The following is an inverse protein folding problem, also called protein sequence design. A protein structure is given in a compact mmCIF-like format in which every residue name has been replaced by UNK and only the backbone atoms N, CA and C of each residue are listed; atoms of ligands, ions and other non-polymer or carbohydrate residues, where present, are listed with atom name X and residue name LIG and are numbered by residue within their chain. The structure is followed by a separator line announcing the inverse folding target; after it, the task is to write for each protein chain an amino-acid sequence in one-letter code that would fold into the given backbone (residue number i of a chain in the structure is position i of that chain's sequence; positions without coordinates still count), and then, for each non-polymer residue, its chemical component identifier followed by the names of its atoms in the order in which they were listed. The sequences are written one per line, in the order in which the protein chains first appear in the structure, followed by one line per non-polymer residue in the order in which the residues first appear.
data_IF_163037977923
#
_entry.id   IF_163037977923
#
_cell.length_a   1.000
_cell.length_b   1.000
_cell.length_c   1.000
_cell.angle_alpha   90.00
_cell.angle_beta   90.00
_cell.angle_gamma   90.00
#
_symmetry.space_group_name_H-M   'P 1'
#
loop_
_entity.id
_entity.type
_entity.pdbx_description
1 polymer ?
#
# COMPACT_ATOMS: atom_id res chain seq x y z
N UNK A 1 3.61 -33.76 22.15
CA UNK A 1 2.41 -33.65 21.95
C UNK A 1 1.46 -34.28 22.66
N UNK A 2 0.95 -34.73 24.16
CA UNK A 2 -0.20 -35.41 23.90
C UNK A 2 -1.11 -35.11 24.50
N UNK A 3 -2.42 -35.07 24.25
CA UNK A 3 -3.70 -34.50 24.23
C UNK A 3 -3.95 -35.02 26.14
N UNK A 4 -3.99 -34.37 26.70
CA UNK A 4 -4.54 -34.35 28.19
C UNK A 4 -6.10 -34.14 28.67
N UNK A 5 -6.82 -33.38 28.07
CA UNK A 5 -8.28 -32.80 28.40
C UNK A 5 -8.75 -32.84 27.11
N UNK A 6 -9.82 -33.23 26.68
CA UNK A 6 -11.27 -32.19 25.87
C UNK A 6 -12.17 -31.46 26.54
N UNK A 7 -11.94 -30.40 26.41
CA UNK A 7 -13.38 -29.33 27.33
C UNK A 7 -14.16 -28.97 25.86
N UNK A 8 -15.62 -29.13 26.39
CA UNK A 8 -16.48 -28.95 25.91
C UNK A 8 -17.48 -28.39 26.13
N UNK A 9 -18.44 -27.27 25.77
CA UNK A 9 -19.49 -26.82 26.47
C UNK A 9 -20.68 -26.01 24.69
N UNK A 10 -21.65 -26.00 25.02
CA UNK A 10 -22.52 -26.17 23.89
C UNK A 10 -22.10 -26.27 22.23
N UNK A 11 -21.41 -27.38 22.57
CA UNK A 11 -21.31 -28.36 21.49
C UNK A 11 -22.18 -29.03 20.96
N UNK A 12 -22.36 -29.12 20.06
CA UNK A 12 -23.50 -30.39 19.61
C UNK A 12 -24.53 -31.18 20.59
N UNK A 13 -24.01 -32.28 21.16
CA UNK A 13 -24.53 -33.08 22.11
C UNK A 13 -24.19 -32.85 23.57
N UNK A 14 -23.12 -31.64 23.67
CA UNK A 14 -22.51 -31.34 24.69
C UNK A 14 -23.04 -30.04 25.12
N UNK A 15 -24.32 -30.09 26.16
CA UNK A 15 -24.65 -28.46 26.45
C UNK A 15 -24.12 -27.80 27.43
N UNK A 16 -23.93 -28.69 28.54
CA UNK A 16 -22.90 -28.31 29.54
C UNK A 16 -21.84 -28.53 29.28
N UNK A 17 -20.89 -27.54 30.09
CA UNK A 17 -19.49 -27.79 30.12
C UNK A 17 -19.01 -29.29 30.68
N UNK A 18 -18.38 -29.92 29.81
CA UNK A 18 -17.92 -30.93 30.24
C UNK A 18 -16.30 -31.25 29.75
N UNK A 19 -15.86 -31.80 30.88
CA UNK A 19 -14.44 -32.14 30.65
C UNK A 19 -13.98 -33.45 30.34
N UNK A 20 -13.27 -34.10 29.37
CA UNK A 20 -13.24 -35.13 29.04
C UNK A 20 -11.72 -35.69 29.34
N UNK A 21 -11.12 -36.22 30.16
CA UNK A 21 -9.86 -36.43 30.54
C UNK A 21 -9.38 -37.45 29.69
N UNK A 22 -7.85 -37.44 28.96
CA UNK A 22 -6.72 -38.43 27.66
C UNK A 22 -5.99 -39.11 28.77
N UNK A 23 -5.97 -39.73 30.24
CA UNK A 23 -4.47 -39.86 30.91
C UNK A 23 -3.83 -40.60 30.26
N UNK A 24 -3.84 -41.73 29.70
CA UNK A 24 -3.44 -42.56 28.93
C UNK A 24 -3.05 -42.61 27.27
N UNK A 25 -2.54 -43.55 26.96
CA UNK A 25 -2.24 -43.46 24.70
C UNK A 25 -3.03 -44.37 24.54
N UNK A 26 -4.06 -44.96 25.12
CA UNK A 26 -5.48 -45.52 24.76
C UNK A 26 -6.66 -45.24 25.47
N UNK A 27 -7.33 -44.98 25.43
CA UNK A 27 -8.44 -43.87 25.87
C UNK A 27 -9.45 -44.16 25.30
N UNK A 28 -10.76 -45.25 25.38
CA UNK A 28 -12.00 -45.67 25.07
C UNK A 28 -12.98 -45.00 25.25
N UNK A 29 -13.56 -44.15 24.28
CA UNK A 29 -14.99 -43.49 24.77
C UNK A 29 -16.01 -44.39 24.22
N UNK A 30 -16.76 -45.37 24.88
CA UNK A 30 -18.00 -46.07 24.86
C UNK A 30 -19.50 -45.22 25.63
N UNK A 31 -20.13 -46.00 24.42
CA UNK A 31 -21.72 -44.96 24.73
C UNK A 31 -22.49 -45.97 23.98
N UNK A 32 -23.96 -46.06 24.44
CA UNK A 32 -24.97 -46.45 23.21
C UNK A 32 -24.88 -45.47 22.08
N UNK A 33 -26.11 -46.05 21.03
CA UNK A 33 -26.01 -45.04 20.07
C UNK A 33 -26.53 -43.81 19.97
N UNK A 34 -26.19 -43.12 19.46
CA UNK A 34 -27.09 -41.84 19.83
C UNK A 34 -26.28 -40.88 20.98
N UNK A 35 -25.81 -40.89 22.31
CA UNK A 35 -25.03 -40.63 23.03
C UNK A 35 -24.19 -39.43 22.87
N UNK A 36 -23.94 -39.21 21.58
CA UNK A 36 -23.21 -38.23 21.07
C UNK A 36 -21.53 -38.60 21.04
N UNK A 37 -20.91 -39.88 21.02
CA UNK A 37 -19.48 -40.29 20.97
C UNK A 37 -18.92 -39.57 19.78
N UNK A 38 -19.65 -39.79 18.18
CA UNK A 38 -18.44 -38.94 17.23
C UNK A 38 -18.78 -37.67 17.68
N UNK A 39 -19.54 -37.05 17.99
CA UNK A 39 -19.29 -35.73 18.74
C UNK A 39 -18.08 -35.23 18.88
N UNK A 40 -17.53 -36.02 19.81
CA UNK A 40 -16.58 -35.78 20.21
C UNK A 40 -14.93 -36.02 19.34
N UNK A 41 -14.87 -36.82 18.36
CA UNK A 41 -14.45 -36.54 16.97
C UNK A 41 -14.35 -35.06 16.37
N UNK A 42 -15.78 -35.36 15.88
CA UNK A 42 -15.81 -33.76 15.36
C UNK A 42 -15.48 -32.55 15.82
N UNK A 43 -15.56 -32.72 17.30
CA UNK A 43 -14.98 -31.41 17.89
C UNK A 43 -13.55 -31.42 17.83
N UNK A 44 -13.04 -32.36 18.25
CA UNK A 44 -11.27 -32.68 17.91
C UNK A 44 -10.69 -31.86 16.47
N UNK A 45 -11.99 -32.10 15.60
CA UNK A 45 -11.56 -31.85 14.79
C UNK A 45 -12.02 -30.33 13.64
N UNK A 46 -13.21 -29.63 14.48
CA UNK A 46 -13.44 -28.08 14.11
C UNK A 46 -12.45 -27.33 15.35
N UNK A 47 -11.98 -27.66 16.76
CA UNK A 47 -10.76 -27.23 17.14
C UNK A 47 -9.32 -26.94 15.99
N UNK A 48 -9.37 -28.01 15.84
CA UNK A 48 -8.00 -27.89 15.10
C UNK A 48 -8.05 -27.38 13.53
N UNK A 49 -9.05 -26.92 13.33
CA UNK A 49 -9.21 -25.61 11.89
C UNK A 49 -10.26 -26.39 10.98
N UNK A 50 -10.67 -27.20 11.26
CA UNK A 50 -11.77 -28.04 9.83
C UNK A 50 -12.51 -26.78 10.15
N UNK A 51 -13.24 -26.51 8.56
CA UNK A 51 -13.58 -25.33 8.26
C UNK A 51 -14.57 -25.80 7.39
N UNK A 52 -15.09 -27.34 6.90
CA UNK A 52 -16.18 -27.66 5.83
C UNK A 52 -17.28 -28.15 7.20
N UNK A 53 -18.33 -27.73 7.02
CA UNK A 53 -19.50 -28.44 7.51
C UNK A 53 -19.35 -29.78 7.43
N UNK A 54 -19.46 -30.25 5.95
CA UNK A 54 -19.77 -31.74 5.65
C UNK A 54 -18.95 -32.39 6.53
N UNK A 55 -18.08 -32.14 6.74
CA UNK A 55 -17.01 -33.03 7.42
C UNK A 55 -17.36 -33.26 9.06
N UNK A 56 -17.93 -31.89 9.70
CA UNK A 56 -18.82 -32.26 10.80
C UNK A 56 -20.41 -32.47 10.96
N UNK A 57 -20.52 -33.11 9.68
CA UNK A 57 -22.01 -34.06 9.98
C UNK A 57 -22.74 -33.06 10.26
N UNK A 58 -22.42 -31.14 9.47
CA UNK A 58 -23.56 -30.31 9.46
C UNK A 58 -23.94 -29.77 8.02
N UNK A 59 -24.45 -29.27 7.65
CA UNK A 59 -25.20 -28.36 6.74
C UNK A 59 -24.81 -27.21 6.49
N UNK A 60 -24.19 -26.45 7.96
CA UNK A 60 -23.79 -25.13 8.27
C UNK A 60 -22.83 -25.40 9.19
N UNK A 61 -21.78 -24.47 9.48
CA UNK A 61 -20.90 -23.75 10.50
C UNK A 61 -21.25 -23.88 11.80
N UNK A 62 -22.63 -23.53 11.62
CA UNK A 62 -23.26 -22.96 12.87
C UNK A 62 -24.02 -23.99 13.51
N UNK A 63 -24.11 -25.25 12.88
CA UNK A 63 -24.83 -26.68 13.38
C UNK A 63 -23.83 -26.94 14.64
N UNK A 64 -22.74 -26.71 14.82
CA UNK A 64 -21.90 -26.92 15.79
C UNK A 64 -22.37 -26.73 17.41
N UNK A 65 -23.26 -25.50 17.17
CA UNK A 65 -23.74 -25.16 18.52
C UNK A 65 -24.92 -25.71 18.90
N UNK A 66 -25.10 -26.24 19.90
CA UNK A 66 -26.27 -26.67 20.29
C UNK A 66 -27.60 -25.92 20.17
N UNK A 67 -28.66 -26.55 19.03
CA UNK A 67 -29.79 -26.07 18.30
C UNK A 67 -31.30 -25.78 19.57
N UNK A 68 -30.83 -26.04 20.85
CA UNK A 68 -31.95 -26.83 21.92
C UNK A 68 -32.40 -27.85 21.55
N UNK A 69 -33.41 -28.41 22.50
CA UNK A 69 -34.27 -29.63 22.41
C UNK A 69 -35.34 -29.61 23.49
N UNK A 70 -36.67 -30.19 23.72
CA UNK A 70 -37.61 -30.02 24.07
C UNK A 70 -37.41 -29.49 25.31
N UNK A 71 -36.14 -29.97 26.44
CA UNK A 71 -36.06 -29.75 27.75
C UNK A 71 -35.41 -28.04 27.99
N UNK A 72 -34.12 -27.95 26.75
CA UNK A 72 -33.79 -27.10 27.10
C UNK A 72 -33.51 -25.98 25.95
N UNK A 73 -33.02 -24.83 25.95
CA UNK A 73 -32.59 -23.69 24.93
C UNK A 73 -31.57 -23.80 24.27
N UNK A 74 -31.58 -23.10 23.16
CA UNK A 74 -30.60 -23.26 22.53
C UNK A 74 -29.09 -22.79 22.85
N UNK A 75 -27.97 -23.00 22.99
CA UNK A 75 -26.67 -22.18 23.40
C UNK A 75 -26.32 -21.22 22.92
N UNK A 76 -25.77 -20.02 23.23
CA UNK A 76 -25.58 -18.88 22.42
C UNK A 76 -24.03 -18.93 21.72
N UNK A 77 -23.23 -19.84 22.11
CA UNK A 77 -21.86 -20.18 21.29
C UNK A 77 -21.76 -21.61 21.60
N UNK A 78 -20.88 -21.96 20.75
CA UNK A 78 -20.03 -23.52 21.28
C UNK A 78 -18.69 -23.07 21.77
N UNK A 79 -18.02 -23.70 22.38
CA UNK A 79 -16.69 -23.95 22.91
C UNK A 79 -15.98 -25.31 23.05
N UNK A 80 -15.02 -25.14 22.69
CA UNK A 80 -13.90 -26.84 22.39
C UNK A 80 -12.66 -26.22 22.52
N UNK A 81 -11.89 -26.40 23.92
CA UNK A 81 -10.52 -26.32 24.13
C UNK A 81 -10.28 -27.65 24.26
N UNK A 82 -8.52 -28.29 23.84
CA UNK A 82 -8.02 -28.87 23.81
C UNK A 82 -6.75 -28.98 24.48
N UNK A 83 -6.64 -29.23 25.50
CA UNK A 83 -5.15 -29.25 26.73
C UNK A 83 -4.27 -30.16 26.18
N UNK A 84 -3.00 -30.00 25.43
CA UNK A 84 -1.44 -30.88 25.18
C UNK A 84 -0.54 -30.81 26.52
N UNK A 85 -0.10 -31.74 26.76
CA UNK A 85 1.42 -32.09 27.30
C UNK A 85 2.25 -31.33 26.15
N UNK A 86 2.96 -30.89 26.62
CA UNK A 86 4.37 -30.25 25.57
C UNK A 86 5.81 -30.72 26.69
N UNK A 87 5.60 -31.55 27.69
CA UNK A 87 7.24 -31.95 28.51
C UNK A 87 7.93 -32.14 27.76
N UNK A 88 8.03 -33.28 26.36
CA UNK A 88 8.59 -33.18 25.52
C UNK A 88 9.39 -32.11 24.60
N UNK A 89 8.78 -30.82 24.80
CA UNK A 89 9.29 -29.44 23.93
C UNK A 89 9.36 -29.72 22.45
N UNK A 90 8.04 -30.55 21.81
CA UNK A 90 8.08 -31.01 20.30
C UNK A 90 6.94 -29.56 19.73
N UNK A 91 6.29 -28.86 20.33
CA UNK A 91 5.80 -27.54 19.95
C UNK A 91 7.02 -26.61 19.21
N UNK A 92 6.13 -26.27 18.01
CA UNK A 92 7.21 -25.20 17.30
C UNK A 92 7.13 -24.32 17.76
N UNK A 93 8.49 -23.36 17.59
CA UNK A 93 9.01 -21.90 17.64
C UNK A 93 8.45 -21.68 19.11
N UNK A 94 7.48 -20.54 19.18
CA UNK A 94 7.30 -19.45 20.72
C UNK A 94 6.61 -20.35 21.77
N UNK A 95 5.88 -21.59 20.90
CA UNK A 95 5.54 -22.22 22.15
C UNK A 95 6.18 -23.23 22.97
N UNK A 96 7.24 -23.83 22.22
CA UNK A 96 8.03 -24.74 22.71
C UNK A 96 8.84 -24.60 24.21
N UNK A 97 8.56 -23.65 24.90
CA UNK A 97 8.92 -23.45 26.23
C UNK A 97 7.59 -23.54 27.29
N UNK A 98 6.67 -24.23 26.45
CA UNK A 98 5.51 -23.98 27.48
C UNK A 98 6.06 -25.86 27.55
N UNK A 99 5.34 -25.91 29.18
CA UNK A 99 4.91 -27.22 29.44
C UNK A 99 3.37 -28.06 28.76
N UNK A 100 2.11 -27.04 28.71
CA UNK A 100 1.01 -27.18 28.45
C UNK A 100 0.37 -26.14 27.45
N UNK A 101 0.02 -26.47 26.39
CA UNK A 101 -0.50 -25.69 25.47
C UNK A 101 -2.01 -26.08 24.95
N UNK A 102 -2.84 -24.88 25.13
CA UNK A 102 -4.36 -24.93 25.23
C UNK A 102 -5.34 -24.36 23.94
N UNK A 103 -5.51 -24.77 23.13
CA UNK A 103 -5.88 -25.22 21.91
C UNK A 103 -7.34 -24.09 21.55
N UNK A 104 -7.49 -23.61 21.95
CA UNK A 104 -9.27 -23.26 22.03
C UNK A 104 -9.80 -22.77 21.09
N UNK A 105 -11.23 -22.57 20.26
CA UNK A 105 -12.16 -21.85 19.05
C UNK A 105 -13.21 -22.53 20.45
N UNK A 106 -14.01 -20.81 19.59
CA UNK A 106 -14.70 -20.13 20.43
C UNK A 106 -16.21 -19.50 19.07
N UNK A 107 -17.13 -20.33 18.57
CA UNK A 107 -18.24 -19.70 17.67
C UNK A 107 -19.06 -19.16 18.35
N UNK A 108 -19.76 -18.01 17.85
CA UNK A 108 -20.96 -17.41 18.20
C UNK A 108 -22.24 -17.56 17.17
N UNK A 109 -23.24 -17.22 17.59
CA UNK A 109 -24.85 -17.07 16.73
C UNK A 109 -24.72 -16.51 15.68
N UNK A 110 -23.92 -15.47 15.68
CA UNK A 110 -23.35 -14.45 14.73
C UNK A 110 -22.33 -14.71 13.92
N UNK A 111 -22.22 -15.83 13.62
CA UNK A 111 -20.88 -15.87 12.97
C UNK A 111 -18.98 -16.27 13.40
N UNK A 112 -19.08 -15.56 14.03
CA UNK A 112 -18.12 -14.85 14.69
C UNK A 112 -16.90 -15.98 15.44
N UNK A 113 -16.02 -16.63 14.61
CA UNK A 113 -15.49 -17.79 14.81
C UNK A 113 -13.99 -17.17 15.70
N UNK A 114 -13.80 -17.29 16.76
CA UNK A 114 -12.22 -16.75 17.29
C UNK A 114 -11.50 -18.53 17.08
N UNK A 115 -9.98 -17.86 18.04
CA UNK A 115 -9.57 -19.16 18.06
C UNK A 115 -8.57 -18.47 18.89
N UNK A 116 -8.01 -19.50 20.26
CA UNK A 116 -6.92 -18.90 21.04
C UNK A 116 -6.22 -20.07 21.23
N UNK A 117 -4.72 -19.81 21.48
CA UNK A 117 -3.74 -20.62 22.27
C UNK A 117 -3.43 -20.36 23.43
N UNK A 118 -3.34 -20.89 24.41
CA UNK A 118 -3.11 -20.41 26.16
C UNK A 118 -3.78 -19.20 26.15
N UNK A 119 -5.33 -18.99 26.11
CA UNK A 119 -6.07 -18.05 26.19
C UNK A 119 -5.76 -16.55 25.38
N UNK A 120 -4.65 -16.43 24.74
CA UNK A 120 -4.44 -15.50 23.71
C UNK A 120 -5.22 -15.55 22.40
N UNK A 121 -5.53 -14.85 21.74
CA UNK A 121 -6.58 -14.37 20.45
C UNK A 121 -5.60 -14.66 19.56
N UNK A 122 -5.51 -15.78 18.94
CA UNK A 122 -4.85 -16.09 17.92
C UNK A 122 -5.28 -16.04 16.08
N UNK A 123 -4.85 -16.05 14.92
CA UNK A 123 -5.54 -16.61 13.40
C UNK A 123 -5.29 -18.00 13.72
N UNK A 124 -6.50 -18.15 12.76
CA UNK A 124 -6.81 -19.96 12.79
C UNK A 124 -5.52 -20.61 11.96
N UNK A 125 -4.43 -19.84 10.80
CA UNK A 125 -3.56 -19.63 10.08
C UNK A 125 -2.81 -20.07 11.79
N UNK A 126 -2.60 -19.62 11.99
CA UNK A 126 -1.45 -20.03 13.76
C UNK A 126 -1.59 -21.33 14.20
N UNK A 127 -2.71 -21.64 14.97
CA UNK A 127 -3.32 -22.99 15.10
C UNK A 127 -3.33 -24.22 14.14
N UNK A 128 -3.13 -23.87 12.66
CA UNK A 128 -3.18 -24.78 11.95
C UNK A 128 -1.42 -24.88 11.86
N UNK A 129 -0.27 -24.26 11.61
CA UNK A 129 0.87 -23.88 11.39
C UNK A 129 1.37 -24.84 13.15
N UNK A 130 0.85 -24.43 14.13
CA UNK A 130 0.77 -25.09 15.32
C UNK A 130 1.21 -26.64 15.14
N UNK A 131 0.23 -27.26 14.55
CA UNK A 131 -0.58 -28.34 14.24
C UNK A 131 0.47 -29.60 13.02
N UNK A 132 0.53 -28.72 12.30
CA UNK A 132 1.15 -28.38 10.92
C UNK A 132 2.74 -30.02 11.19
N UNK A 133 3.09 -30.91 10.61
CA UNK A 133 4.05 -31.77 10.77
C UNK A 133 3.52 -32.67 12.65
N UNK A 134 2.78 -31.96 12.94
CA UNK A 134 2.59 -33.59 14.52
C UNK A 134 1.32 -34.24 13.82
N UNK A 135 1.30 -34.71 12.43
CA UNK A 135 0.11 -35.41 12.15
C UNK A 135 -1.55 -35.18 12.59
N UNK A 136 -1.74 -34.11 13.22
CA UNK A 136 -3.49 -33.42 13.92
C UNK A 136 -3.58 -32.66 13.03
N UNK A 137 -3.21 -32.07 11.56
CA UNK A 137 -4.47 -31.15 10.89
C UNK A 137 -5.58 -31.55 10.52
N UNK A 138 -5.99 -30.57 10.19
CA UNK A 138 -7.57 -30.43 9.36
C UNK A 138 -7.52 -32.10 8.62
N UNK A 139 -6.40 -32.57 7.38
CA UNK A 139 -6.50 -33.64 6.97
C UNK A 139 -5.63 -35.08 7.72
N UNK A 140 -5.54 -34.69 8.53
CA UNK A 140 -4.61 -35.73 9.20
C UNK A 140 -5.42 -37.05 9.35
N UNK A 141 -4.08 -37.63 8.66
CA UNK A 141 -4.29 -39.10 8.85
C UNK A 141 -4.63 -39.60 10.35
N UNK A 142 -4.25 -39.21 11.45
CA UNK A 142 -4.16 -39.46 12.81
C UNK A 142 -5.67 -39.18 12.74
N UNK A 143 -6.28 -39.36 12.24
CA UNK A 143 -8.17 -38.69 12.34
C UNK A 143 -8.76 -39.89 11.38
N UNK A 144 -8.64 -41.23 12.04
CA UNK A 144 -9.38 -42.01 11.43
C UNK A 144 -10.97 -41.71 11.74
N UNK A 145 -12.06 -41.91 10.77
CA UNK A 145 -13.45 -41.75 10.90
C UNK A 145 -14.04 -43.10 9.84
N UNK A 146 -15.40 -42.93 10.45
CA UNK A 146 -16.13 -44.06 9.19
C UNK A 146 -15.84 -44.06 7.77
N UNK A 147 -15.66 -44.64 7.27
CA UNK A 147 -15.93 -44.73 5.80
C UNK A 147 -14.21 -43.53 5.54
N UNK A 148 -13.11 -43.69 6.53
CA UNK A 148 -12.12 -43.49 5.86
C UNK A 148 -10.98 -44.43 5.18
N UNK A 149 -11.37 -45.35 5.89
CA UNK A 149 -10.59 -46.38 4.88
C UNK A 149 -11.14 -47.28 4.25
N UNK A 150 -12.40 -47.03 3.37
CA UNK A 150 -13.02 -47.21 1.81
C UNK A 150 -12.55 -46.29 1.35
N UNK A 151 -12.35 -44.62 1.81
CA UNK A 151 -11.85 -43.80 0.88
C UNK A 151 -10.33 -43.93 0.90
N UNK A 152 -10.07 -44.49 1.41
CA UNK A 152 -7.74 -44.41 1.48
C UNK A 152 -7.79 -45.41 0.10
N UNK A 153 -9.18 -46.60 0.26
CA UNK A 153 -8.32 -47.85 -0.67
C UNK A 153 -8.86 -47.27 -1.90
N UNK A 154 -9.95 -46.33 -2.35
CA UNK A 154 -10.43 -46.07 -3.26
C UNK A 154 -9.91 -45.14 -4.13
N UNK A 155 -9.29 -44.44 -3.54
CA UNK A 155 -8.09 -42.98 -3.42
C UNK A 155 -7.48 -43.00 -4.56
N UNK A 156 -7.58 -42.08 -5.94
CA UNK A 156 -6.54 -41.90 -6.66
C UNK A 156 -5.50 -41.56 -6.43
N UNK A 157 -4.23 -41.72 -7.10
CA UNK A 157 -2.73 -42.20 -7.06
C UNK A 157 -1.84 -40.52 -6.62
N UNK A 158 -2.86 -39.46 -7.15
CA UNK A 158 -2.53 -38.07 -6.58
C UNK A 158 -2.74 -37.71 -5.25
N UNK A 159 -4.25 -38.04 -4.79
CA UNK A 159 -5.03 -38.17 -3.35
C UNK A 159 -4.12 -38.98 -2.45
N UNK A 160 -3.94 -40.66 -2.93
CA UNK A 160 -2.69 -41.28 -1.69
C UNK A 160 -1.58 -40.76 -1.69
N UNK A 161 -0.89 -39.91 -2.91
CA UNK A 161 0.51 -38.94 -2.84
C UNK A 161 0.47 -38.07 -1.27
N UNK A 162 -1.17 -37.34 -0.87
CA UNK A 162 -1.07 -36.16 -0.26
C UNK A 162 -1.15 -36.99 0.96
N UNK A 163 -1.61 -38.11 1.37
CA UNK A 163 -2.08 -39.02 2.47
C UNK A 163 0.14 -39.36 3.25
N UNK A 164 0.54 -39.40 2.10
CA UNK A 164 1.61 -40.00 2.30
C UNK A 164 2.85 -39.11 2.32
N UNK A 165 3.00 -38.12 1.66
CA UNK A 165 3.45 -36.78 1.81
C UNK A 165 3.62 -36.26 3.41
N UNK A 166 2.51 -36.33 4.11
CA UNK A 166 1.85 -35.77 5.01
C UNK A 166 2.01 -37.05 6.10
N UNK A 167 1.99 -38.02 6.23
CA UNK A 167 2.67 -39.84 6.74
C UNK A 167 4.42 -39.08 7.23
N UNK A 168 5.22 -38.86 5.78
CA UNK A 168 6.17 -38.58 5.43
C UNK A 168 6.62 -37.49 6.36
N UNK A 169 6.15 -36.33 6.85
CA UNK A 169 6.60 -35.17 7.36
C UNK A 169 6.91 -34.32 6.48
N UNK A 170 6.95 -34.69 4.92
CA UNK A 170 7.03 -33.10 4.00
C UNK A 170 6.03 -32.51 3.91
N UNK A 171 5.31 -32.42 4.04
CA UNK A 171 4.14 -31.53 3.96
C UNK A 171 4.96 -30.02 4.52
N UNK A 172 5.31 -30.01 5.48
CA UNK A 172 5.79 -28.66 5.80
C UNK A 172 6.70 -27.81 4.75
N UNK A 173 7.70 -28.89 4.59
CA UNK A 173 8.64 -28.16 3.60
C UNK A 173 8.19 -27.97 2.15
N UNK A 174 7.20 -28.87 1.69
CA UNK A 174 6.77 -28.67 0.74
C UNK A 174 5.91 -27.39 0.13
N UNK A 175 5.00 -27.33 1.72
CA UNK A 175 4.44 -25.65 1.98
C UNK A 175 5.03 -24.26 1.81
N UNK A 176 6.02 -24.57 2.53
CA UNK A 176 6.87 -23.55 2.92
C UNK A 176 8.05 -23.70 1.44
N UNK A 177 8.29 -24.05 0.39
CA UNK A 177 9.25 -24.00 -0.98
C UNK A 177 8.01 -23.26 -1.45
N UNK A 178 6.67 -23.55 -1.84
CA UNK A 178 5.61 -23.30 -3.14
C UNK A 178 5.35 -21.84 -2.52
N UNK A 179 5.50 -20.96 -0.95
CA UNK A 179 5.34 -19.96 -0.37
C UNK A 179 6.41 -19.24 -0.81
N UNK A 180 7.61 -19.73 -0.88
CA UNK A 180 9.18 -18.81 -0.61
C UNK A 180 8.90 -18.82 -2.69
N UNK A 181 8.82 -20.04 -3.47
CA UNK A 181 8.36 -19.36 -4.81
C UNK A 181 7.23 -18.44 -5.21
N UNK A 182 6.57 -18.62 -4.39
CA UNK A 182 5.70 -17.58 -5.23
C UNK A 182 5.99 -16.34 -4.32
N UNK A 183 7.13 -15.54 -3.38
CA UNK A 183 7.06 -14.57 -2.99
C UNK A 183 8.43 -14.10 -3.99
N UNK A 184 9.41 -14.80 -4.60
CA UNK A 184 10.25 -14.56 -5.29
C UNK A 184 9.43 -14.11 -6.75
N UNK A 185 8.66 -15.24 -7.36
CA UNK A 185 7.66 -14.73 -8.44
C UNK A 185 7.43 -13.39 -8.32
N UNK A 186 6.64 -12.69 -6.91
CA UNK A 186 6.16 -11.72 -6.88
C UNK A 186 7.56 -10.39 -6.60
N UNK A 187 8.32 -11.40 -6.41
CA UNK A 187 9.73 -10.21 -6.25
C UNK A 187 10.03 -9.62 -7.39
N UNK A 188 10.43 -10.47 -8.41
CA UNK A 188 10.37 -10.51 -9.62
C UNK A 188 9.59 -9.55 -10.55
N UNK A 189 8.47 -9.82 -10.75
CA UNK A 189 7.15 -8.69 -11.02
C UNK A 189 7.48 -7.26 -10.61
N UNK A 190 7.79 -7.15 -8.96
CA UNK A 190 8.15 -5.82 -8.95
C UNK A 190 9.67 -5.30 -9.47
N UNK A 191 10.38 -6.16 -9.27
CA UNK A 191 11.36 -5.28 -10.13
C UNK A 191 11.42 -5.02 -11.44
N UNK A 192 10.99 -6.13 -12.51
CA UNK A 192 10.66 -5.64 -13.79
C UNK A 192 9.85 -4.17 -14.02
N UNK A 193 9.01 -4.14 -12.81
CA UNK A 193 7.86 -2.77 -13.02
C UNK A 193 9.29 -1.51 -12.42
N UNK A 194 10.41 -1.81 -11.55
CA UNK A 194 10.78 -0.99 -10.80
C UNK A 194 12.39 -0.17 -12.34
N UNK A 195 12.65 -1.59 -13.14
CA UNK A 195 13.45 -1.09 -14.72
C UNK A 195 11.99 -0.23 -15.24
N UNK A 196 11.25 -0.74 -15.54
CA UNK A 196 10.28 -0.23 -16.39
C UNK A 196 10.16 1.68 -15.95
N UNK A 197 10.34 2.00 -14.63
CA UNK A 197 10.16 3.06 -13.99
C UNK A 197 11.66 3.68 -14.48
N UNK A 198 12.52 3.07 -14.13
CA UNK A 198 13.79 3.78 -14.12
C UNK A 198 13.80 4.33 -15.60
N UNK A 199 13.77 3.32 -16.60
CA UNK A 199 13.39 3.46 -18.20
C UNK A 199 12.86 4.71 -18.54
N UNK A 200 11.97 4.82 -18.30
CA UNK A 200 10.95 6.23 -18.32
C UNK A 200 11.83 7.16 -17.83
N UNK A 201 12.13 7.58 -16.24
CA UNK A 201 12.77 8.72 -15.63
C UNK A 201 13.93 8.68 -16.51
N UNK A 202 15.04 7.96 -17.11
CA UNK A 202 16.13 8.43 -17.90
C UNK A 202 15.19 9.01 -18.90
N UNK A 203 14.79 8.54 -19.86
CA UNK A 203 13.90 9.60 -21.02
C UNK A 203 13.59 10.79 -20.60
N UNK A 204 12.86 10.49 -19.33
CA UNK A 204 12.64 12.12 -18.86
C UNK A 204 13.69 13.21 -18.81
N UNK A 205 14.67 12.63 -18.36
CA UNK A 205 16.02 13.59 -17.69
C UNK A 205 16.43 13.90 -18.88
N UNK A 206 16.85 12.60 -20.34
CA UNK A 206 17.05 13.11 -21.48
C UNK A 206 16.50 14.87 -22.24
N UNK A 207 15.13 14.25 -22.25
CA UNK A 207 14.29 15.44 -22.79
C UNK A 207 14.81 16.73 -21.84
N UNK A 208 14.19 16.74 -20.34
CA UNK A 208 14.39 17.75 -19.85
C UNK A 208 16.11 18.67 -19.73
N UNK A 209 16.81 17.73 -20.35
CA UNK A 209 18.17 17.88 -20.89
C UNK A 209 18.30 19.26 -21.58
N UNK A 210 17.85 18.34 -22.91
CA UNK A 210 17.87 19.26 -24.29
C UNK A 210 17.15 20.98 -24.00
N UNK A 211 16.19 20.27 -23.06
CA UNK A 211 15.40 22.22 -22.80
C UNK A 211 16.05 22.70 -21.75
N UNK A 212 16.42 21.98 -21.21
CA UNK A 212 17.67 23.48 -20.21
C UNK A 212 19.12 23.80 -21.05
N UNK A 213 19.44 23.03 -21.89
CA UNK A 213 20.30 23.73 -23.01
C UNK A 213 19.81 24.74 -23.64
N UNK A 214 18.54 24.55 -24.28
CA UNK A 214 17.93 25.19 -25.09
C UNK A 214 17.62 26.33 -24.30
N UNK A 215 16.89 26.65 -23.03
CA UNK A 215 16.22 27.64 -22.30
C UNK A 215 17.87 28.12 -21.89
N UNK A 216 19.14 27.58 -21.57
CA UNK A 216 20.34 28.89 -21.30
C UNK A 216 20.51 29.54 -22.25
N UNK A 217 20.60 28.93 -23.61
CA UNK A 217 20.94 29.49 -24.70
C UNK A 217 20.00 31.03 -24.88
N UNK A 218 18.45 30.75 -25.11
CA UNK A 218 17.93 31.58 -24.90
C UNK A 218 17.86 32.64 -23.68
N UNK A 219 18.24 32.45 -22.68
CA UNK A 219 18.90 33.45 -22.00
C UNK A 219 20.13 34.27 -22.07
N UNK A 220 21.18 33.70 -22.63
CA UNK A 220 22.29 34.24 -23.15
C UNK A 220 21.76 35.02 -23.91
N UNK A 221 20.91 35.18 -24.98
CA UNK A 221 20.89 35.52 -26.74
C UNK A 221 19.86 37.19 -26.03
N UNK A 222 19.09 36.84 -25.17
CA UNK A 222 18.18 37.47 -24.64
C UNK A 222 18.79 38.84 -23.63
N UNK A 223 20.60 38.27 -23.14
CA UNK A 223 20.95 39.16 -22.53
C UNK A 223 21.72 40.13 -23.34
N UNK A 224 22.74 39.59 -24.44
CA UNK A 224 22.65 40.33 -25.54
C UNK A 224 22.23 40.60 -26.36
N UNK A 225 20.99 40.70 -26.64
CA UNK A 225 20.10 41.38 -27.77
C UNK A 225 19.98 42.62 -26.72
N UNK A 226 19.55 42.74 -25.35
CA UNK A 226 19.59 43.90 -24.04
C UNK A 226 20.58 44.51 -24.41
N UNK A 227 21.97 44.61 -24.33
CA UNK A 227 23.07 44.96 -24.17
C UNK A 227 23.32 45.48 -25.35
N UNK A 228 22.84 44.91 -26.43
CA UNK A 228 22.84 45.89 -27.99
C UNK A 228 21.53 46.79 -27.97
N UNK A 229 20.62 46.79 -27.85
CA UNK A 229 19.42 47.15 -27.69
C UNK A 229 19.65 48.83 -26.87
N UNK A 230 20.65 48.11 -25.82
CA UNK A 230 21.10 49.78 -25.17
C UNK A 230 22.56 50.52 -25.49
N UNK A 231 22.57 50.10 -26.40
CA UNK A 231 23.95 50.61 -27.37
C UNK A 231 23.50 50.95 -28.14
N UNK A 232 22.56 50.79 -28.61
CA UNK A 232 21.82 51.05 -30.17
C UNK A 232 21.00 52.38 -29.50
N UNK A 233 20.46 52.34 -28.38
CA UNK A 233 19.72 53.83 -27.82
C UNK A 233 20.84 54.57 -27.59
N UNK A 234 21.98 54.25 -26.55
CA UNK A 234 22.58 55.35 -26.67
C UNK A 234 23.43 55.99 -27.87
N UNK A 235 24.05 55.54 -29.11
CA UNK A 235 24.21 55.89 -30.40
C UNK A 235 23.35 56.76 -30.89
N UNK A 236 21.96 56.33 -30.77
CA UNK A 236 20.93 56.85 -31.29
C UNK A 236 20.67 58.49 -30.27
N UNK A 237 20.59 58.46 -28.91
CA UNK A 237 20.77 59.43 -28.45
C UNK A 237 21.82 60.54 -28.53
N UNK A 238 23.30 60.01 -29.05
CA UNK A 238 24.27 60.67 -28.93
C UNK A 238 23.91 61.64 -30.32
N UNK A 239 23.82 60.98 -31.57
CA UNK A 239 23.15 61.83 -32.87
C UNK A 239 22.51 62.29 -32.83
N UNK A 240 20.96 62.31 -32.02
CA UNK A 240 19.88 63.12 -31.89
C UNK A 240 20.39 64.45 -30.98
N UNK A 241 21.25 64.03 -29.62
CA UNK A 241 22.16 65.61 -29.45
C UNK A 241 23.08 66.17 -30.22
N UNK A 242 23.50 65.73 -31.58
CA UNK A 242 24.33 66.22 -32.50
C UNK A 242 23.49 66.81 -33.40
N UNK A 243 22.49 66.44 -33.73
CA UNK A 243 21.56 67.23 -34.93
C UNK A 243 20.36 68.35 -33.93
N UNK A 244 20.54 68.27 -32.48
CA UNK A 244 19.59 69.04 -31.53
C UNK A 244 20.43 70.29 -31.68
N UNK A 245 22.32 70.04 -30.93
CA UNK A 245 23.34 71.18 -31.48
C UNK A 245 23.25 72.18 -32.48
N UNK A 246 23.30 71.57 -33.75
CA UNK A 246 23.32 72.07 -34.89
C UNK A 246 22.07 72.93 -35.34
N UNK A 247 20.78 72.34 -34.82
CA UNK A 247 19.46 72.97 -35.21
C UNK A 247 19.34 74.46 -34.34
N UNK A 248 20.04 74.60 -32.90
CA UNK A 248 20.23 75.33 -32.13
C UNK A 248 20.72 76.31 -32.47
N UNK A 249 22.43 75.80 -32.58
CA UNK A 249 23.50 77.01 -33.34
C UNK A 249 22.81 78.21 -34.56
N UNK A 250 22.20 76.71 -35.93
CA UNK A 250 21.97 77.51 -36.67
C UNK A 250 20.73 78.52 -36.51
N UNK A 251 19.67 78.01 -35.04
CA UNK A 251 18.71 79.04 -35.12
C UNK A 251 18.85 80.26 -34.05
N UNK A 252 20.26 80.47 -33.49
CA UNK A 252 21.05 81.22 -32.92
C UNK A 252 21.95 82.20 -34.00
N UNK A 253 22.35 81.97 -35.18
CA UNK A 253 22.63 82.44 -35.84
C UNK A 253 21.95 83.04 -36.37
N UNK A 254 20.13 82.90 -37.53
CA UNK A 254 19.55 82.99 -37.78
C UNK A 254 18.66 84.49 -36.81
N UNK A 255 18.66 84.24 -35.54
CA UNK A 255 18.33 85.30 -34.71
C UNK A 255 19.35 86.52 -34.87
N UNK A 256 20.56 86.30 -34.87
CA UNK A 256 21.29 87.08 -34.67
C UNK A 256 21.26 88.06 -35.88
N UNK A 257 21.30 87.51 -37.02
CA UNK A 257 21.00 87.96 -38.45
C UNK A 257 19.86 89.22 -38.65
N UNK A 258 18.95 88.13 -38.17
CA UNK A 258 17.43 89.00 -38.05
C UNK A 258 17.39 90.23 -37.18
N UNK A 259 18.11 90.27 -35.75
CA UNK A 259 18.35 91.30 -35.00
C UNK A 259 19.39 92.37 -35.78
N UNK A 260 20.11 91.95 -36.60
CA UNK A 260 21.06 93.05 -37.49
C UNK A 260 20.06 93.71 -38.92
N UNK A 261 19.32 92.53 -39.23
CA UNK A 261 19.18 93.26 -40.42
C UNK A 261 17.32 94.36 -39.66
N UNK A 262 17.21 93.85 -38.33
CA UNK A 262 16.12 94.94 -37.40
C UNK A 262 16.66 96.20 -36.96
N UNK A 263 18.07 96.03 -36.92
CA UNK A 263 18.81 97.47 -36.20
C UNK A 263 19.05 98.28 -37.86
N UNK A 264 19.14 97.64 -39.00
CA UNK A 264 19.54 98.02 -40.35
C UNK A 264 18.10 99.11 -40.84
N UNK A 265 16.84 98.09 -40.59
CA UNK A 265 15.97 98.70 -40.43
C UNK A 265 15.79 99.87 -39.86
N UNK A 266 15.63 99.93 -38.31
CA UNK A 266 15.83 101.13 -37.13
C UNK A 266 16.58 102.09 -37.53
N UNK A 267 17.78 101.75 -38.48
CA UNK A 267 19.21 102.89 -38.55
C UNK A 267 18.47 103.67 -40.09
N UNK A 268 17.75 102.48 -40.90
CA UNK A 268 17.64 103.63 -42.27
C UNK A 268 16.11 104.01 -42.26
N UNK A 269 15.58 104.19 -41.09
CA UNK A 269 13.84 104.73 -40.40
C UNK A 269 14.90 106.15 -40.05
N UNK A 270 15.18 106.39 -39.10
CA UNK A 270 16.02 107.04 -37.98
C UNK A 270 16.74 108.14 -39.60
N UNK A 271 17.71 107.32 -40.01
CA UNK A 271 18.16 108.22 -41.37
C UNK A 271 16.97 108.97 -42.16
N UNK A 272 16.12 108.05 -42.73
CA UNK A 272 14.73 108.95 -43.76
C UNK A 272 14.39 110.14 -42.66
N UNK A 273 14.27 109.96 -41.33
CA UNK A 273 13.30 111.05 -40.54
C UNK A 273 14.01 111.98 -40.32
N UNK A 274 15.57 111.83 -40.08
CA UNK A 274 16.23 112.72 -40.00
C UNK A 274 16.41 113.70 -41.43
N UNK A 275 16.62 112.99 -42.38
CA UNK A 275 16.02 113.33 -43.72
C UNK A 275 15.16 114.49 -44.13
N UNK A 276 14.05 113.87 -43.77
CA UNK A 276 12.22 114.35 -43.46
C UNK A 276 12.50 115.68 -42.86
N UNK A 277 13.10 115.87 -41.83
CA UNK A 277 13.32 117.39 -40.71
C UNK A 277 14.27 118.27 -41.32
N UNK A 278 15.12 117.78 -41.85
CA UNK A 278 15.96 118.87 -42.78
C UNK A 278 15.49 119.11 -43.74
N UNK A 279 14.19 118.45 -44.56
CA UNK A 279 13.43 118.68 -45.69
C UNK A 279 12.35 119.73 -45.03
N UNK A 280 12.03 119.39 -43.90
CA UNK A 280 10.60 120.69 -43.41
C UNK A 280 11.61 121.46 -42.48
N UNK A 281 12.90 121.87 -42.21
CA UNK A 281 13.44 122.85 -42.05
C UNK A 281 13.92 124.04 -42.86
N UNK A 282 14.05 123.72 -44.15
CA UNK A 282 14.34 123.88 -45.69
C UNK A 282 13.58 124.72 -45.98
N UNK A 283 12.19 123.99 -45.75
CA UNK A 283 10.63 124.84 -46.29
C UNK A 283 9.75 125.66 -45.23
N UNK A 284 10.56 125.86 -43.86
CA UNK A 284 10.18 126.91 -43.09
C UNK A 284 11.36 127.97 -43.42
#
# INVERSE_FOLDING_TARGET
MRLKHIHLAGFKSFVDPVSIPAPTNLTGIVGPNGCGKSNVIDAVRWVLGESKARELRGETLQDVIFNGSAQRKPAARAVVELLFDNTDGRAPGQWAPYAEISVKRVLTRNGDSSYYLNNLHVRRRDVTDLILGTGLGGDAYAIIEQGTISRLIEARPEEMRGHLEEAAGVSKYRERRRETENRLRDTRENLDRVEDIRGELRRQIERLTVQAEVARRYFDLQAERQWREAQLALVRRRDTQLVQARVLNDQARVRIEMEACAAAIHQAERQAEEERQRQHTALN
#
